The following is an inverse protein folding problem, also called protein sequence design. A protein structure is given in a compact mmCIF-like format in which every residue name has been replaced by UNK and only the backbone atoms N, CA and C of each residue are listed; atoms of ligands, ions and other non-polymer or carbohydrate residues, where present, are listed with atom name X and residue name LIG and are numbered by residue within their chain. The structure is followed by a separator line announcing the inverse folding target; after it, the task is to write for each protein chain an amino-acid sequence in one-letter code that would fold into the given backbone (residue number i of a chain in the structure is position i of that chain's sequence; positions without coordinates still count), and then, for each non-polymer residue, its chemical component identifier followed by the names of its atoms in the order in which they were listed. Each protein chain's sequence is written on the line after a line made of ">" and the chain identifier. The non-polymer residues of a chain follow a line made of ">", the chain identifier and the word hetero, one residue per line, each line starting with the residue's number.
data_IF_347316410091
#
_entry.id   IF_347316410091
#
_cell.length_a   1.000
_cell.length_b   1.000
_cell.length_c   1.000
_cell.angle_alpha   90.00
_cell.angle_beta   90.00
_cell.angle_gamma   90.00
#
_symmetry.space_group_name_H-M   'P 1'
#
loop_
_entity.id
_entity.type
_entity.pdbx_description
1 polymer ?
#
# COMPACT_ATOMS: atom_id res chain seq x y z
N UNK A 1 33.53 -46.94 11.97
CA UNK A 1 33.18 -45.30 10.98
C UNK A 1 34.23 -43.99 11.25
N UNK A 2 34.90 -44.45 10.22
CA UNK A 2 35.92 -43.66 9.70
C UNK A 2 36.02 -42.01 10.11
N UNK A 3 37.03 -41.46 10.69
CA UNK A 3 37.07 -39.98 10.71
C UNK A 3 36.76 -38.99 10.15
N UNK A 4 36.93 -39.72 8.53
CA UNK A 4 36.61 -38.81 7.27
C UNK A 4 35.76 -39.39 6.83
N UNK A 5 34.68 -39.93 7.21
CA UNK A 5 33.43 -39.91 7.36
C UNK A 5 32.53 -38.89 7.71
N UNK A 6 33.14 -39.04 9.15
CA UNK A 6 32.45 -37.32 9.89
C UNK A 6 32.83 -36.11 9.51
N UNK A 7 33.92 -35.81 9.08
CA UNK A 7 34.55 -34.83 8.23
C UNK A 7 33.64 -34.60 7.47
N UNK A 8 33.49 -35.47 6.35
CA UNK A 8 32.42 -35.58 4.94
C UNK A 8 30.95 -35.36 5.13
N UNK A 9 30.45 -35.59 6.08
CA UNK A 9 28.98 -35.55 6.68
C UNK A 9 29.13 -34.18 7.21
N UNK A 10 29.99 -33.83 8.26
CA UNK A 10 29.90 -32.53 8.52
C UNK A 10 30.05 -31.26 7.22
N UNK A 11 30.87 -31.78 6.64
CA UNK A 11 30.95 -30.33 5.53
C UNK A 11 29.73 -30.57 4.36
N UNK A 12 28.70 -31.63 4.42
CA UNK A 12 28.33 -31.71 3.80
C UNK A 12 26.78 -31.32 4.07
N UNK A 13 26.42 -31.30 5.50
CA UNK A 13 25.53 -30.68 6.79
C UNK A 13 25.70 -29.16 6.40
N UNK A 14 27.03 -28.67 6.30
CA UNK A 14 27.62 -27.46 6.15
C UNK A 14 27.12 -26.77 5.30
N UNK A 15 27.34 -27.15 4.13
CA UNK A 15 27.27 -27.03 2.61
C UNK A 15 25.57 -26.68 2.08
N UNK A 16 24.91 -27.80 3.02
CA UNK A 16 23.59 -27.83 2.42
C UNK A 16 22.76 -26.70 3.60
N UNK A 17 23.43 -26.32 4.68
CA UNK A 17 23.10 -25.40 5.86
C UNK A 17 23.03 -24.08 4.88
N UNK A 18 24.31 -23.82 4.27
CA UNK A 18 24.74 -22.70 3.95
C UNK A 18 23.77 -22.15 2.54
N UNK A 19 23.68 -23.22 1.91
CA UNK A 19 23.14 -22.93 0.75
C UNK A 19 21.25 -22.49 0.98
N UNK A 20 21.15 -23.49 2.23
CA UNK A 20 19.02 -23.00 2.37
C UNK A 20 19.40 -21.91 3.14
N UNK A 21 20.41 -21.23 3.89
CA UNK A 21 19.96 -19.67 4.61
C UNK A 21 20.60 -18.97 3.17
N UNK A 22 20.83 -19.12 2.63
CA UNK A 22 21.46 -18.17 1.65
C UNK A 22 19.94 -18.02 0.28
N UNK A 23 20.01 -19.35 0.25
CA UNK A 23 18.52 -19.14 -0.82
C UNK A 23 17.35 -18.45 0.05
N UNK A 24 17.39 -18.40 1.01
CA UNK A 24 16.06 -18.21 2.13
C UNK A 24 16.15 -16.84 2.13
N UNK A 25 17.37 -16.47 2.96
CA UNK A 25 17.52 -15.16 2.28
C UNK A 25 17.63 -13.91 1.10
N UNK A 26 18.09 -14.78 0.12
CA UNK A 26 17.45 -14.04 -1.30
C UNK A 26 16.24 -14.33 -1.93
N UNK A 27 15.59 -15.39 -1.10
CA UNK A 27 13.89 -15.21 -1.46
C UNK A 27 12.88 -14.04 -0.70
N UNK A 28 13.68 -14.40 0.19
CA UNK A 28 13.04 -13.13 1.41
C UNK A 28 13.22 -11.66 0.82
N UNK A 29 14.26 -11.51 0.44
CA UNK A 29 14.53 -10.61 -0.21
C UNK A 29 13.79 -10.05 -1.58
N UNK A 30 13.46 -11.04 -1.86
CA UNK A 30 12.80 -10.56 -3.30
C UNK A 30 10.95 -10.28 -3.80
N UNK A 31 10.95 -9.69 -1.96
CA UNK A 31 9.31 -8.93 -1.57
C UNK A 31 9.25 -7.93 -2.12
N UNK A 32 8.85 -7.13 -3.43
CA UNK A 32 8.65 -5.94 -3.53
C UNK A 32 6.95 -5.37 -2.39
N UNK A 33 8.13 -4.48 -1.31
CA UNK A 33 6.70 -4.07 -0.75
C UNK A 33 6.71 -2.56 -0.39
N UNK A 34 5.52 -2.30 -0.51
CA UNK A 34 4.80 -1.07 -0.01
C UNK A 34 3.68 -0.86 0.81
N UNK A 35 4.37 0.50 1.50
CA UNK A 35 3.14 0.69 2.44
C UNK A 35 2.57 2.14 2.16
N UNK A 36 1.12 2.17 2.47
CA UNK A 36 0.23 3.00 2.17
C UNK A 36 -0.41 3.88 3.47
N UNK A 37 -0.13 4.92 3.35
CA UNK A 37 -0.83 5.77 4.51
C UNK A 37 -1.62 7.15 3.92
N UNK A 38 -2.65 7.21 4.30
CA UNK A 38 -3.41 8.54 4.59
C UNK A 38 -2.91 9.89 5.30
N UNK A 39 -2.29 10.83 4.86
CA UNK A 39 -1.86 12.05 4.82
C UNK A 39 -2.98 12.75 5.12
N UNK A 40 -3.00 13.90 5.53
CA UNK A 40 -4.30 15.04 5.75
C UNK A 40 -2.86 16.52 5.45
N UNK A 41 -2.72 17.47 4.46
CA UNK A 41 -2.29 18.71 4.55
C UNK A 41 -3.22 19.80 4.73
N UNK A 42 -2.91 20.36 5.95
CA UNK A 42 -3.47 21.37 6.68
C UNK A 42 -3.58 22.28 6.14
N UNK A 43 -2.87 22.63 5.06
CA UNK A 43 -2.25 24.20 4.81
C UNK A 43 -3.02 24.89 3.63
N UNK A 44 -3.49 23.75 2.19
CA UNK A 44 -4.15 24.71 1.16
C UNK A 44 -5.73 24.05 1.19
N UNK A 45 -5.87 22.96 1.30
CA UNK A 45 -7.28 22.72 0.64
C UNK A 45 -7.75 21.14 1.20
N UNK A 46 -8.35 21.18 2.21
CA UNK A 46 -8.82 19.62 2.62
C UNK A 46 -8.48 18.41 1.62
N UNK A 47 -7.22 18.04 0.48
CA UNK A 47 -7.17 17.31 0.01
C UNK A 47 -6.53 15.92 1.05
N UNK A 48 -7.23 14.72 0.80
CA UNK A 48 -6.02 13.74 1.51
C UNK A 48 -5.22 13.16 0.27
N UNK A 49 -3.92 13.14 0.81
CA UNK A 49 -2.75 12.64 0.18
C UNK A 49 -2.35 10.85 0.62
N UNK A 50 -2.17 10.06 -0.11
CA UNK A 50 -1.83 9.05 -0.17
C UNK A 50 -0.11 8.86 0.04
N UNK A 51 0.57 8.84 0.84
CA UNK A 51 1.67 8.49 1.24
C UNK A 51 1.78 6.91 0.73
N UNK A 52 2.86 6.47 -0.44
CA UNK A 52 2.84 5.15 -0.54
C UNK A 52 4.77 5.30 -0.42
N UNK A 53 4.85 4.25 0.37
CA UNK A 53 6.56 4.25 0.86
C UNK A 53 7.07 2.72 0.39
N UNK A 54 8.34 2.76 -0.53
CA UNK A 54 8.70 1.33 -1.20
C UNK A 54 9.53 1.21 0.36
N UNK A 55 9.49 0.34 0.94
CA UNK A 55 10.34 -0.61 1.83
C UNK A 55 10.91 -1.59 1.33
N UNK A 56 10.94 -1.32 -0.16
CA UNK A 56 12.15 -2.63 -0.82
C UNK A 56 13.51 -2.38 -1.19
N UNK A 57 14.30 -3.03 -1.34
CA UNK A 57 15.39 -2.48 -2.26
C UNK A 57 15.50 -2.29 -3.20
N UNK A 58 14.64 -2.64 -4.65
CA UNK A 58 14.29 -2.83 -5.82
C UNK A 58 13.06 -1.57 -6.25
N UNK A 59 13.24 -0.91 -7.87
CA UNK A 59 12.29 0.00 -7.94
C UNK A 59 11.03 -1.00 -7.76
N UNK A 60 9.69 -0.17 -7.45
CA UNK A 60 8.35 -0.94 -7.57
C UNK A 60 7.74 0.45 -8.79
N UNK A 61 7.01 -0.13 -9.84
CA UNK A 61 6.01 0.33 -10.48
C UNK A 61 4.78 0.02 -10.17
N UNK A 62 3.94 1.28 -9.87
CA UNK A 62 2.78 1.51 -9.52
C UNK A 62 1.43 0.70 -10.51
N UNK A 63 0.60 -0.49 -10.52
CA UNK A 63 0.00 -0.16 -11.94
C UNK A 63 -1.31 0.62 -11.28
N UNK A 64 -2.10 0.28 -10.29
CA UNK A 64 -3.04 0.73 -9.90
C UNK A 64 -3.46 1.47 -8.62
N UNK A 65 -4.36 2.16 -7.92
CA UNK A 65 -4.71 2.19 -6.48
C UNK A 65 -6.28 2.45 -6.83
N UNK A 66 -6.97 1.70 -5.76
CA UNK A 66 -8.02 1.42 -5.75
C UNK A 66 -8.32 1.72 -4.08
N UNK A 67 -9.20 2.50 -4.12
CA UNK A 67 -9.97 3.12 -2.44
C UNK A 67 -11.53 2.23 -2.90
N UNK A 68 -11.49 1.33 -1.75
CA UNK A 68 -12.61 1.04 -1.19
C UNK A 68 -13.62 1.10 -0.09
N UNK A 69 -14.79 1.45 -0.16
CA UNK A 69 -15.63 1.87 1.31
C UNK A 69 -17.25 0.77 0.92
N UNK A 70 -17.07 0.21 1.81
CA UNK A 70 -18.14 -1.39 1.76
C UNK A 70 -17.96 -2.09 1.12
N UNK A 71 -17.13 -2.39 0.29
CA UNK A 71 -16.43 -3.22 -0.78
C UNK A 71 -16.38 -3.15 -2.04
N UNK A 72 -17.18 -1.46 -2.26
CA UNK A 72 -17.50 -1.11 -2.97
C UNK A 72 -16.47 -0.35 -4.18
N UNK A 73 -15.79 -0.02 -5.05
CA UNK A 73 -14.69 0.98 -5.50
C UNK A 73 -15.18 2.24 -5.37
N UNK A 74 -14.71 2.87 -4.61
CA UNK A 74 -15.20 4.91 -4.34
C UNK A 74 -13.93 5.79 -5.20
N UNK A 75 -12.92 5.14 -5.42
CA UNK A 75 -12.07 5.76 -6.43
C UNK A 75 -11.10 4.57 -6.71
N UNK A 76 -10.29 4.77 -8.12
CA UNK A 76 -9.83 3.98 -9.04
C UNK A 76 -8.76 5.19 -9.51
N UNK A 77 -7.52 5.01 -9.68
CA UNK A 77 -6.55 5.38 -10.80
C UNK A 77 -5.76 4.59 -10.94
N UNK A 78 -5.26 4.82 -12.34
CA UNK A 78 -4.84 3.71 -12.93
C UNK A 78 -3.63 4.14 -14.00
N UNK A 79 -2.41 3.99 -13.89
CA UNK A 79 -0.81 4.16 -14.60
C UNK A 79 -1.28 4.21 -16.54
N UNK A 80 -2.23 3.56 -16.90
CA UNK A 80 -2.59 3.22 -18.36
C UNK A 80 -3.79 4.49 -18.65
N UNK A 81 -4.65 4.85 -17.71
CA UNK A 81 -5.46 6.43 -18.17
C UNK A 81 -4.57 7.40 -17.46
N UNK A 82 -4.26 7.71 -16.29
CA UNK A 82 -3.74 8.89 -16.17
C UNK A 82 -2.33 8.94 -16.15
N UNK A 83 -2.03 9.92 -17.28
CA UNK A 83 -0.51 10.48 -17.91
C UNK A 83 0.57 10.65 -16.16
N UNK A 84 -0.49 11.82 -15.67
CA UNK A 84 -0.25 12.05 -14.64
C UNK A 84 0.66 10.89 -13.35
N UNK A 85 -0.87 10.55 -12.83
CA UNK A 85 -0.24 9.16 -12.21
C UNK A 85 1.39 8.34 -12.63
N UNK A 86 1.22 7.83 -14.07
CA UNK A 86 1.76 7.08 -14.44
C UNK A 86 3.61 7.69 -14.63
N UNK A 87 3.63 9.04 -14.20
CA UNK A 87 4.76 9.79 -14.23
C UNK A 87 5.42 9.47 -12.31
N UNK A 88 4.19 9.51 -11.62
CA UNK A 88 4.15 9.18 -10.59
C UNK A 88 4.50 7.70 -10.03
N UNK A 89 4.18 6.94 -10.84
CA UNK A 89 3.92 5.46 -10.62
C UNK A 89 5.30 4.47 -10.03
N UNK A 90 6.67 5.42 -10.64
CA UNK A 90 7.59 4.68 -10.57
C UNK A 90 7.87 5.21 -8.99
N UNK A 91 8.42 3.66 -8.39
CA UNK A 91 9.11 4.39 -6.61
C UNK A 91 10.04 4.13 -6.44
N UNK A 92 11.58 4.53 -6.55
CA UNK A 92 12.58 4.41 -5.92
C UNK A 92 13.07 3.56 -4.69
N UNK A 93 14.02 2.92 -4.66
CA UNK A 93 13.87 2.05 -3.31
C UNK A 93 13.99 3.22 -1.83
N UNK A 94 13.25 3.23 -0.46
CA UNK A 94 13.09 3.45 0.14
C UNK A 94 12.81 5.09 -0.01
N UNK A 95 12.58 5.30 -1.15
CA UNK A 95 11.14 6.48 -1.36
C UNK A 95 9.96 6.39 -0.88
N UNK A 96 9.53 7.93 -0.84
CA UNK A 96 8.48 7.77 -0.64
C UNK A 96 7.36 8.89 -1.76
N UNK A 97 6.47 8.19 -2.27
CA UNK A 97 5.50 9.17 -3.14
C UNK A 97 4.22 9.42 -2.56
N UNK A 98 4.28 10.81 -3.35
CA UNK A 98 2.42 11.44 -2.47
C UNK A 98 1.75 11.42 -3.36
N UNK A 99 0.52 10.80 -3.64
CA UNK A 99 -0.66 10.84 -4.62
C UNK A 99 -1.54 11.81 -4.09
N UNK A 100 -1.74 12.84 -4.53
CA UNK A 100 -3.19 13.79 -3.87
C UNK A 100 -4.23 12.98 -4.80
N UNK A 101 -5.31 12.18 -3.72
CA UNK A 101 -6.80 12.07 -4.08
C UNK A 101 -7.50 13.00 -4.27
N UNK A 102 -8.47 13.02 -6.10
CA UNK A 102 -9.18 14.06 -5.98
C UNK A 102 -10.75 13.46 -5.75
N UNK A 103 -11.09 14.07 -4.15
CA UNK A 103 -12.31 13.84 -3.53
C UNK A 103 -13.38 14.32 -4.31
N UNK A 104 -13.14 15.24 -5.35
CA UNK A 104 -14.38 15.15 -6.51
C UNK A 104 -14.74 14.05 -7.22
N UNK A 105 -13.80 13.01 -7.39
CA UNK A 105 -14.12 11.99 -7.99
C UNK A 105 -14.18 10.33 -7.35
N UNK A 106 -14.38 11.02 -6.02
CA UNK A 106 -15.03 9.72 -5.17
C UNK A 106 -16.21 10.03 -5.13
N UNK A 107 -16.42 8.68 -5.01
CA UNK A 107 -18.21 7.79 -5.36
C UNK A 107 -18.53 7.44 -3.90
N UNK A 108 -18.74 7.81 -2.97
CA UNK A 108 -19.17 7.58 -1.70
C UNK A 108 -20.69 7.25 -1.67
N UNK A 109 -21.38 5.93 -1.11
CA UNK A 109 -22.66 6.12 -0.73
C UNK A 109 -22.28 7.26 0.92
N UNK A 110 -24.02 7.62 0.57
CA UNK A 110 -23.71 8.47 2.26
C UNK A 110 -23.46 7.68 3.78
N UNK A 111 -22.41 8.04 4.42
CA UNK A 111 -22.71 7.24 5.65
C UNK A 111 -23.32 7.35 6.65
N UNK A 112 -24.14 6.20 7.15
CA UNK A 112 -25.16 6.39 8.07
C UNK A 112 -24.41 6.89 9.48
N UNK A 113 -25.04 7.73 10.29
CA UNK A 113 -24.89 8.07 11.87
C UNK A 113 -24.40 7.08 12.95
N UNK A 114 -25.04 5.56 12.85
CA UNK A 114 -25.57 4.68 13.59
C UNK A 114 -24.14 4.01 13.40
N UNK A 115 -23.40 4.23 12.40
CA UNK A 115 -22.10 3.42 12.75
C UNK A 115 -20.74 3.91 13.47
N UNK A 116 -20.37 3.68 14.38
CA UNK A 116 -18.63 4.00 15.13
C UNK A 116 -17.91 4.23 14.57
N UNK A 117 -17.89 3.82 13.39
CA UNK A 117 -15.89 3.50 12.27
C UNK A 117 -16.93 2.58 10.95
N UNK A 118 -15.91 3.46 10.01
CA UNK A 118 -15.62 3.37 9.01
C UNK A 118 -14.89 2.57 8.13
N UNK A 119 -14.31 1.95 7.64
CA UNK A 119 -13.49 1.40 7.11
C UNK A 119 -12.99 1.81 5.79
N UNK A 120 -11.41 2.65 5.21
CA UNK A 120 -11.30 2.66 4.04
C UNK A 120 -10.56 1.67 3.63
N UNK A 121 -10.76 0.76 2.28
CA UNK A 121 -9.66 -0.23 1.78
C UNK A 121 -8.87 0.32 1.08
N UNK A 122 -7.68 0.72 1.27
CA UNK A 122 -6.69 0.99 -0.16
C UNK A 122 -5.63 -0.65 -0.41
N UNK A 123 -6.21 -0.34 -1.53
CA UNK A 123 -5.61 -1.76 -2.77
C UNK A 123 -4.45 -1.05 -3.82
N UNK A 124 -2.99 -1.16 -3.39
CA UNK A 124 -2.35 -1.13 -4.21
C UNK A 124 -1.52 -2.31 -5.20
N UNK A 125 -2.07 -1.54 -6.39
CA UNK A 125 -1.54 -2.79 -7.23
C UNK A 125 -0.05 -2.59 -8.02
N UNK A 126 0.84 -3.12 -7.92
CA UNK A 126 2.43 -3.13 -8.20
C UNK A 126 2.14 -4.19 -10.08
N UNK A 127 2.79 -4.16 -10.43
CA UNK A 127 3.37 -4.17 -11.81
C UNK A 127 3.84 -5.83 -11.86
N UNK A 128 4.80 -6.09 -10.60
CA UNK A 128 5.61 -6.68 -10.59
C UNK A 128 5.41 -7.02 -9.12
N UNK A 129 4.79 -7.82 -7.90
CA UNK A 129 4.66 -8.50 -7.01
C UNK A 129 3.17 -8.39 -6.08
N UNK A 130 3.12 -9.01 -5.23
CA UNK A 130 1.66 -9.23 -4.76
C UNK A 130 1.29 -7.72 -3.83
N UNK A 131 -0.16 -7.88 -4.52
CA UNK A 131 -1.10 -6.14 -4.37
C UNK A 131 -1.46 -5.97 -3.20
N UNK A 132 -0.63 -4.18 -1.97
CA UNK A 132 -0.71 -4.27 -0.71
C UNK A 132 -2.71 -3.81 -0.27
N UNK A 133 -3.03 -4.28 0.54
CA UNK A 133 -3.97 -4.12 0.89
C UNK A 133 -3.89 -3.14 2.27
N UNK A 134 -4.13 -1.51 2.35
CA UNK A 134 -4.22 -0.46 3.69
C UNK A 134 -5.44 -0.74 4.15
N UNK A 135 -5.58 -1.11 5.51
CA UNK A 135 -7.13 -0.07 5.84
C UNK A 135 -7.77 1.05 6.82
N UNK A 136 -7.57 2.01 6.55
CA UNK A 136 -7.81 2.86 7.23
C UNK A 136 -8.86 2.98 8.09
N UNK A 137 -9.28 3.70 9.26
CA UNK A 137 -10.68 3.47 10.20
C UNK A 137 -10.66 5.20 10.41
N UNK A 138 -11.99 5.56 9.99
CA UNK A 138 -12.59 6.78 10.37
C UNK A 138 -13.47 6.76 11.29
N UNK A 139 -14.06 7.90 12.01
CA UNK A 139 -15.45 8.22 12.57
C UNK A 139 -16.28 8.76 11.33
N UNK A 140 -17.52 8.80 11.65
CA UNK A 140 -18.11 9.41 10.88
C UNK A 140 -18.12 10.67 10.43
N UNK A 141 -17.49 11.20 11.67
CA UNK A 141 -17.03 12.80 11.96
C UNK A 141 -15.76 12.95 10.87
N UNK A 142 -14.56 12.47 11.22
CA UNK A 142 -13.85 12.11 10.71
C UNK A 142 -13.94 12.16 8.96
N UNK A 143 -14.86 11.24 8.58
CA UNK A 143 -14.71 11.03 7.45
C UNK A 143 -15.53 12.08 6.86
N UNK A 144 -16.55 12.39 7.23
CA UNK A 144 -17.27 13.83 7.08
C UNK A 144 -16.21 15.05 6.43
N UNK A 145 -15.23 15.55 7.81
CA UNK A 145 -14.76 16.25 7.47
C UNK A 145 -13.55 16.40 6.63
N UNK A 146 -12.82 15.09 6.33
CA UNK A 146 -11.81 14.58 5.87
C UNK A 146 -12.50 14.35 4.23
N UNK A 147 -13.02 14.02 4.22
CA UNK A 147 -13.56 13.32 2.91
C UNK A 147 -14.65 13.91 2.33
N UNK A 148 -15.30 14.61 2.69
CA UNK A 148 -16.78 15.17 1.97
C UNK A 148 -16.53 16.76 2.48
N UNK A 149 -16.03 17.67 3.36
CA UNK A 149 -16.14 19.05 3.81
C UNK A 149 -17.00 19.38 4.72
N UNK A 150 -17.28 20.07 5.10
CA UNK A 150 -18.12 20.38 6.29
C UNK A 150 -19.78 20.85 5.61
N UNK A 151 -19.56 21.09 3.99
CA UNK A 151 -20.91 21.63 3.45
C UNK A 151 -21.93 19.96 3.54
N UNK A 152 -21.36 18.95 3.69
CA UNK A 152 -22.18 17.59 2.99
C UNK A 152 -23.18 17.01 3.98
N UNK A 153 -22.56 17.93 5.53
CA UNK A 153 -23.80 16.84 6.40
C UNK A 153 -24.11 18.19 7.37
N UNK A 154 -24.30 19.67 6.90
CA UNK A 154 -25.17 20.12 7.51
C UNK A 154 -26.83 20.27 7.12
N UNK A 155 -26.89 19.28 6.29
CA UNK A 155 -28.68 19.22 6.29
C UNK A 155 -29.13 18.11 6.40
N UNK A 156 -29.35 18.17 7.72
CA UNK A 156 -30.70 16.70 8.43
C UNK A 156 -31.37 17.53 9.28
#
# INVERSE_FOLDING_TARGET
>A
MDISNWINLASAIGTIGATTVALWLALRDTGRHVDGTFIWEAASSYQPILLIQNTSRRIVVLESIEIKYYGKIAYMIDATEDFKFARQSIIEAGNIQKIPINTGKLKFAKPSKTKRKYALKVIIRQRTGPKKVCTAKYSYEELGTRFFGQGLFSGG
#
